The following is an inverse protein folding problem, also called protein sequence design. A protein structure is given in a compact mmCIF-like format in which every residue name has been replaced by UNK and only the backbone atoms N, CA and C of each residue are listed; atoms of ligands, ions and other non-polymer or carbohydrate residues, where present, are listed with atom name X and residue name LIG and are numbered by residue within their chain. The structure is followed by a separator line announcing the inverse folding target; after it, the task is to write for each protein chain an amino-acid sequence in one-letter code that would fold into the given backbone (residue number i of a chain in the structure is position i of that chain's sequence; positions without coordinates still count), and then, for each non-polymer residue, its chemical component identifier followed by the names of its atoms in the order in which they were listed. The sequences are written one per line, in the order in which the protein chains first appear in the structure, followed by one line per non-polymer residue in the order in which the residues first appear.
data_IF_566180967883
#
_entry.id   IF_566180967883
#
_cell.length_a   1.000
_cell.length_b   1.000
_cell.length_c   1.000
_cell.angle_alpha   90.00
_cell.angle_beta   90.00
_cell.angle_gamma   90.00
#
_symmetry.space_group_name_H-M   'P 1'
#
loop_
_entity.id
_entity.type
_entity.pdbx_description
1 polymer ?
#
# COMPACT_ATOMS: atom_id res chain seq x y z
N UNK A 1 41.76 -57.83 -6.69
CA UNK A 1 41.87 -57.68 -5.27
C UNK A 1 40.39 -56.54 -5.34
N UNK A 2 39.28 -56.87 -5.22
CA UNK A 2 38.29 -56.36 -5.22
C UNK A 2 37.51 -56.06 -3.76
N UNK A 3 37.62 -54.85 -3.73
CA UNK A 3 37.64 -54.03 -2.22
C UNK A 3 35.73 -54.25 -1.62
N UNK A 4 35.32 -54.98 -0.86
CA UNK A 4 33.85 -54.78 -0.37
C UNK A 4 33.68 -53.34 -0.19
N UNK A 5 32.54 -53.26 -1.13
CA UNK A 5 32.01 -51.91 -1.01
C UNK A 5 30.75 -52.57 -0.03
N UNK A 6 30.23 -52.08 1.33
CA UNK A 6 29.49 -51.96 2.76
C UNK A 6 28.63 -51.24 1.67
N UNK A 7 27.56 -52.14 1.01
CA UNK A 7 25.97 -51.51 0.82
C UNK A 7 25.77 -51.44 2.64
N UNK A 8 24.68 -50.20 2.17
CA UNK A 8 23.99 -49.04 3.38
C UNK A 8 23.14 -50.31 3.84
N UNK A 9 22.97 -49.86 5.20
CA UNK A 9 21.71 -50.81 5.54
C UNK A 9 20.77 -49.93 5.52
N UNK A 10 19.37 -50.93 4.99
CA UNK A 10 18.27 -50.56 5.02
C UNK A 10 17.50 -49.53 6.42
N UNK A 11 18.07 -49.48 7.88
CA UNK A 11 18.50 -49.39 8.34
C UNK A 11 18.72 -48.14 8.93
N UNK A 12 19.90 -47.85 8.36
CA UNK A 12 20.75 -46.81 8.22
C UNK A 12 20.10 -45.20 7.39
N UNK A 13 19.61 -46.01 5.96
CA UNK A 13 18.77 -44.80 5.40
C UNK A 13 17.35 -44.64 5.96
N UNK A 14 16.72 -45.37 6.67
CA UNK A 14 15.64 -45.06 7.37
C UNK A 14 15.84 -44.06 8.74
N UNK A 15 16.85 -43.68 9.37
CA UNK A 15 17.74 -42.82 10.40
C UNK A 15 17.71 -41.56 9.96
N UNK A 16 18.20 -41.71 8.57
CA UNK A 16 18.86 -40.08 7.72
C UNK A 16 17.39 -39.38 7.35
N UNK A 17 16.24 -39.89 6.59
CA UNK A 17 15.51 -39.94 6.19
C UNK A 17 14.66 -39.41 7.36
N UNK A 18 14.65 -39.96 8.36
CA UNK A 18 13.62 -39.28 9.60
C UNK A 18 14.53 -38.23 10.32
N UNK A 19 15.80 -38.01 10.01
CA UNK A 19 17.14 -37.16 10.78
C UNK A 19 16.49 -35.44 9.39
N UNK A 20 16.33 -35.51 8.35
CA UNK A 20 16.28 -34.72 7.30
C UNK A 20 14.97 -34.27 7.17
N UNK A 21 13.84 -35.78 7.22
CA UNK A 21 12.40 -34.87 7.59
C UNK A 21 11.96 -33.81 8.56
N UNK A 22 12.71 -33.81 10.04
CA UNK A 22 12.75 -33.18 11.34
C UNK A 22 13.36 -31.62 10.68
N UNK A 23 15.01 -31.84 9.92
CA UNK A 23 15.60 -30.94 9.98
C UNK A 23 14.97 -30.15 8.86
N UNK A 24 14.18 -31.01 7.90
CA UNK A 24 13.04 -29.65 6.54
C UNK A 24 11.85 -29.39 7.57
N UNK A 25 11.72 -29.88 8.07
CA UNK A 25 10.22 -29.69 8.55
C UNK A 25 10.91 -28.16 9.67
N UNK A 26 11.39 -28.14 10.93
CA UNK A 26 11.95 -26.88 11.27
C UNK A 26 12.51 -25.63 10.20
N UNK A 27 13.52 -25.69 9.23
CA UNK A 27 14.02 -24.86 8.34
C UNK A 27 12.93 -24.27 7.88
N UNK A 28 11.58 -25.00 7.07
CA UNK A 28 10.78 -24.40 6.52
C UNK A 28 9.72 -23.32 6.78
N UNK A 29 9.51 -23.65 8.17
CA UNK A 29 9.19 -22.38 8.78
C UNK A 29 9.42 -21.01 9.16
N UNK A 30 10.95 -21.12 9.00
CA UNK A 30 11.55 -19.98 9.34
C UNK A 30 11.84 -19.44 7.66
N UNK A 31 11.95 -19.75 6.82
CA UNK A 31 11.96 -19.16 5.21
C UNK A 31 10.97 -18.86 5.17
N UNK A 32 9.07 -18.80 5.49
CA UNK A 32 8.35 -18.32 5.39
C UNK A 32 8.42 -17.49 6.30
N UNK A 33 8.46 -17.54 7.15
CA UNK A 33 8.71 -15.59 7.93
C UNK A 33 9.56 -15.17 7.68
N UNK A 34 10.87 -15.35 7.13
CA UNK A 34 11.61 -14.23 6.48
C UNK A 34 10.69 -13.57 5.35
N UNK A 35 10.14 -14.43 4.34
CA UNK A 35 9.64 -14.13 3.07
C UNK A 35 8.58 -13.53 3.53
N UNK A 36 7.51 -13.07 4.72
CA UNK A 36 6.65 -12.60 5.25
C UNK A 36 7.20 -11.36 5.29
N UNK A 37 8.06 -11.04 6.36
CA UNK A 37 8.81 -9.87 6.46
C UNK A 37 9.00 -8.98 5.32
N UNK A 38 9.98 -9.77 4.36
CA UNK A 38 10.25 -9.13 3.05
C UNK A 38 9.41 -8.83 2.32
N UNK A 39 8.31 -9.32 2.00
CA UNK A 39 7.19 -8.54 1.53
C UNK A 39 6.15 -7.03 2.59
N UNK A 40 6.14 -7.53 3.83
CA UNK A 40 5.68 -6.16 4.68
C UNK A 40 6.99 -5.05 4.25
N UNK A 41 8.16 -5.07 4.19
CA UNK A 41 9.07 -4.45 4.45
C UNK A 41 8.78 -3.32 2.96
N UNK A 42 8.99 -4.56 1.83
CA UNK A 42 8.58 -3.73 0.69
C UNK A 42 7.34 -2.95 0.52
N UNK A 43 6.23 -3.34 1.14
CA UNK A 43 5.23 -2.27 1.40
C UNK A 43 5.08 -1.35 1.98
N UNK A 44 5.79 -1.37 3.17
CA UNK A 44 6.24 -0.60 3.64
C UNK A 44 7.35 0.57 2.97
N UNK A 45 8.19 0.05 2.21
CA UNK A 45 8.86 1.47 1.43
C UNK A 45 7.93 1.47 -0.06
N UNK A 46 7.05 0.99 -0.25
CA UNK A 46 6.44 2.02 -1.46
C UNK A 46 5.19 2.72 -0.67
N UNK A 47 4.61 2.74 0.52
CA UNK A 47 3.83 3.52 0.78
C UNK A 47 4.61 4.54 1.42
N UNK A 48 5.66 4.45 2.02
CA UNK A 48 6.50 5.58 2.50
C UNK A 48 7.07 6.41 1.35
N UNK A 49 7.42 5.98 -0.07
CA UNK A 49 7.54 6.71 -1.37
C UNK A 49 6.65 7.34 -1.56
N UNK A 50 5.34 6.38 -1.47
CA UNK A 50 4.07 7.20 -1.85
C UNK A 50 3.58 8.79 -1.53
N UNK A 51 4.15 8.32 0.47
CA UNK A 51 4.00 9.66 1.49
C UNK A 51 5.30 10.64 0.82
N UNK A 52 5.64 10.60 0.44
CA UNK A 52 6.93 11.16 -0.17
C UNK A 52 6.15 12.22 -1.38
N UNK A 53 6.23 11.30 -1.98
CA UNK A 53 5.41 12.43 -3.32
C UNK A 53 4.18 13.19 -2.73
N UNK A 54 3.12 12.72 -2.18
CA UNK A 54 2.00 13.48 -2.18
C UNK A 54 2.81 14.60 -0.91
N UNK A 55 4.03 14.56 -0.56
CA UNK A 55 4.61 15.98 0.62
C UNK A 55 4.83 16.85 -0.51
N UNK A 56 5.61 16.02 -1.77
CA UNK A 56 6.59 16.70 -2.57
C UNK A 56 5.27 17.55 -3.43
N UNK A 57 4.24 16.66 -3.97
CA UNK A 57 3.34 17.50 -4.69
C UNK A 57 2.45 18.34 -3.54
N UNK A 58 2.29 18.98 -2.43
CA UNK A 58 2.26 19.83 -1.47
C UNK A 58 2.74 20.76 -1.12
N UNK A 59 4.05 20.84 -1.40
CA UNK A 59 5.15 21.65 -1.22
C UNK A 59 5.12 22.31 -2.82
N UNK A 60 5.03 21.68 -3.81
CA UNK A 60 5.24 22.12 -5.52
C UNK A 60 3.70 22.73 -5.49
N UNK A 61 2.59 22.59 -5.27
CA UNK A 61 1.23 22.85 -5.55
C UNK A 61 0.33 23.73 -4.58
N UNK A 62 0.81 23.69 -3.33
CA UNK A 62 0.47 24.29 -2.32
C UNK A 62 -1.02 23.51 -2.07
N UNK A 63 -1.35 22.08 -2.43
CA UNK A 63 -2.64 21.50 -2.30
C UNK A 63 -1.82 19.92 -2.60
N UNK A 64 -3.18 18.99 -2.26
CA UNK A 64 -2.72 17.74 -2.62
C UNK A 64 -3.90 17.09 -3.58
N UNK A 65 -3.35 15.79 -4.09
CA UNK A 65 -3.63 15.63 -5.44
C UNK A 65 -5.09 15.35 -5.40
N UNK A 66 -5.78 15.98 -5.85
CA UNK A 66 -7.17 14.90 -6.25
C UNK A 66 -6.91 13.47 -6.28
N UNK A 67 -7.70 12.64 -5.58
CA UNK A 67 -8.02 11.38 -6.32
C UNK A 67 -8.60 11.05 -7.63
N UNK A 68 -8.13 9.87 -8.87
CA UNK A 68 -8.25 9.71 -10.11
C UNK A 68 -9.87 8.93 -9.93
N UNK A 69 -10.24 8.62 -11.09
CA UNK A 69 -11.67 8.11 -11.08
C UNK A 69 -11.33 6.42 -11.11
N UNK A 70 -11.65 5.40 -10.46
CA UNK A 70 -11.33 3.97 -10.93
C UNK A 70 -11.96 3.55 -11.59
N UNK A 71 -12.91 4.22 -12.41
CA UNK A 71 -14.19 3.68 -13.08
C UNK A 71 -13.66 3.70 -14.52
N UNK A 72 -12.85 4.51 -14.99
CA UNK A 72 -12.51 4.58 -15.99
C UNK A 72 -11.77 3.66 -16.57
N UNK A 73 -11.58 3.37 -17.58
CA UNK A 73 -11.01 1.95 -18.45
C UNK A 73 -9.41 2.67 -18.77
N UNK A 74 -8.24 1.51 -18.85
CA UNK A 74 -6.86 2.10 -18.87
C UNK A 74 -6.45 2.61 -19.68
N UNK A 75 -7.45 2.96 -21.06
CA UNK A 75 -7.22 3.23 -22.14
C UNK A 75 -7.78 4.59 -22.32
N UNK A 76 -8.00 5.18 -21.23
CA UNK A 76 -8.81 6.39 -21.12
C UNK A 76 -7.68 7.48 -20.74
N UNK A 77 -7.31 8.95 -21.44
CA UNK A 77 -6.48 9.73 -21.31
C UNK A 77 -6.42 10.18 -19.85
N UNK A 78 -7.23 10.11 -19.07
CA UNK A 78 -8.37 10.86 -17.82
C UNK A 78 -7.54 9.59 -17.18
N UNK A 79 -7.53 8.23 -17.27
CA UNK A 79 -7.44 7.57 -16.73
C UNK A 79 -5.56 7.48 -15.59
N UNK A 80 -6.09 7.85 -14.36
CA UNK A 80 -4.52 7.89 -13.15
C UNK A 80 -4.13 9.46 -12.86
N UNK A 81 -5.44 10.30 -13.64
CA UNK A 81 -5.30 11.87 -13.44
C UNK A 81 -6.15 12.52 -12.21
N UNK A 82 -5.17 13.21 -11.72
CA UNK A 82 -6.02 13.54 -10.64
C UNK A 82 -7.52 14.79 -11.14
N UNK A 83 -9.13 14.10 -10.84
CA UNK A 83 -9.79 15.03 -10.57
C UNK A 83 -11.03 15.24 -9.84
N UNK A 84 -10.40 15.30 -8.97
CA UNK A 84 -11.93 15.87 -7.79
C UNK A 84 -13.36 15.87 -8.23
N UNK A 85 -13.64 16.68 -9.24
CA UNK A 85 -15.03 16.35 -10.32
C UNK A 85 -15.47 15.40 -10.88
N UNK A 86 -14.48 14.22 -10.58
CA UNK A 86 -15.27 13.11 -11.28
C UNK A 86 -16.52 12.16 -9.71
N UNK A 87 -17.50 11.97 -10.94
CA UNK A 87 -18.83 11.35 -10.19
C UNK A 87 -18.31 9.83 -9.48
N UNK A 88 -18.46 9.80 -7.87
CA UNK A 88 -18.87 9.13 -7.29
C UNK A 88 -17.17 8.58 -6.42
N UNK A 89 -16.56 9.44 -7.13
CA UNK A 89 -15.23 10.08 -5.70
C UNK A 89 -16.03 10.40 -4.18
N UNK A 90 -16.94 11.12 -4.39
CA UNK A 90 -17.44 11.33 -2.53
C UNK A 90 -18.05 10.33 -1.57
N UNK A 91 -17.79 9.98 -0.91
CA UNK A 91 -18.02 9.25 -0.36
C UNK A 91 -18.99 9.51 0.92
N UNK A 92 -18.65 11.04 1.89
CA UNK A 92 -19.76 11.54 2.56
C UNK A 92 -20.20 13.04 1.70
N UNK A 93 -21.20 13.66 1.83
CA UNK A 93 -21.42 14.93 1.14
C UNK A 93 -21.00 16.16 1.77
N UNK A 94 -19.92 16.16 1.57
CA UNK A 94 -19.15 17.48 0.99
C UNK A 94 -18.01 17.44 0.96
N UNK A 95 -16.72 17.00 1.90
CA UNK A 95 -14.96 17.19 2.00
C UNK A 95 -14.87 16.06 1.50
N UNK A 96 -15.17 15.09 1.35
CA UNK A 96 -14.17 13.57 1.23
C UNK A 96 -14.41 13.15 -0.36
N UNK A 97 -12.88 13.34 -0.46
CA UNK A 97 -13.37 12.65 -2.01
C UNK A 97 -12.35 11.39 -1.64
N UNK A 98 -12.59 10.00 -2.36
CA UNK A 98 -11.84 8.97 -2.25
C UNK A 98 -12.03 8.10 -3.69
N UNK A 99 -10.62 7.70 -4.55
CA UNK A 99 -10.75 7.19 -5.77
C UNK A 99 -9.35 6.55 -5.64
N UNK A 100 -8.93 6.08 -7.30
CA UNK A 100 -7.73 5.71 -7.17
C UNK A 100 -6.68 6.69 -6.74
N UNK A 101 -5.09 6.13 -6.81
CA UNK A 101 -3.90 7.18 -6.59
C UNK A 101 -3.75 7.71 -7.92
N UNK A 102 -3.90 9.07 -8.26
CA UNK A 102 -3.38 9.91 -9.61
C UNK A 102 -1.79 10.00 -10.13
N UNK A 103 -1.76 8.67 -10.11
CA UNK A 103 -0.24 8.45 -10.85
C UNK A 103 0.31 9.10 -11.84
N UNK A 104 -0.18 9.36 -12.63
CA UNK A 104 -0.10 10.63 -13.82
C UNK A 104 -0.06 12.12 -13.54
N UNK A 105 -0.48 12.02 -12.44
CA UNK A 105 -0.48 13.63 -12.04
C UNK A 105 0.61 13.87 -11.17
N UNK A 106 1.04 12.71 -10.08
CA UNK A 106 2.17 12.85 -9.51
C UNK A 106 3.32 12.84 -10.12
N UNK A 107 3.21 12.18 -11.25
CA UNK A 107 4.49 11.39 -11.93
C UNK A 107 4.87 10.62 -11.78
N UNK A 108 4.75 9.44 -10.78
CA UNK A 108 4.97 7.72 -10.54
C UNK A 108 4.98 7.11 -11.35
N UNK A 109 5.40 6.01 -10.97
CA UNK A 109 5.11 4.98 -12.39
C UNK A 109 3.98 4.11 -12.05
N UNK A 110 3.08 3.80 -12.73
CA UNK A 110 2.01 3.19 -12.62
C UNK A 110 2.14 1.91 -11.92
N UNK A 111 3.31 1.54 -11.67
CA UNK A 111 3.29 0.11 -10.79
C UNK A 111 3.25 0.69 -9.64
N UNK A 112 3.58 1.75 -9.06
CA UNK A 112 2.91 2.33 -7.65
C UNK A 112 1.65 2.53 -7.70
N UNK A 113 0.59 2.94 -8.56
CA UNK A 113 -0.57 2.76 -8.15
C UNK A 113 -1.28 1.74 -8.27
N UNK A 114 -0.95 0.40 -7.96
CA UNK A 114 -1.30 -1.27 -7.85
C UNK A 114 -1.86 -0.96 -6.56
N UNK A 115 -2.21 -1.78 -6.23
CA UNK A 115 -2.55 -2.60 -4.64
C UNK A 115 -1.48 -3.58 -4.65
N UNK A 116 -0.50 -3.91 -3.32
CA UNK A 116 0.42 -5.01 -2.98
C UNK A 116 -0.34 -6.29 -2.76
N UNK A 117 -1.47 -6.05 -2.21
CA UNK A 117 -1.87 -7.12 -1.63
C UNK A 117 -3.43 -7.95 -2.51
N UNK A 118 -4.01 -6.63 -3.45
CA UNK A 118 -5.14 -7.32 -3.92
C UNK A 118 -4.78 -6.93 -5.59
N UNK A 119 -5.71 -7.98 -6.01
CA UNK A 119 -5.75 -7.43 -7.81
C UNK A 119 -6.63 -6.04 -8.48
N UNK A 120 -5.78 -5.23 -8.13
CA UNK A 120 -6.61 -3.84 -8.02
C UNK A 120 -5.38 -2.59 -8.23
N UNK A 121 -6.47 -1.55 -7.87
CA UNK A 121 -5.74 -0.05 -7.72
C UNK A 121 -5.58 0.24 -6.27
N UNK A 122 -4.35 0.75 -5.90
CA UNK A 122 -4.41 1.58 -4.39
C UNK A 122 -5.22 2.49 -4.08
N UNK A 123 -6.37 2.51 -3.33
CA UNK A 123 -7.01 3.79 -3.53
C UNK A 123 -6.77 4.42 -2.17
N UNK A 124 -6.77 5.89 -2.74
CA UNK A 124 -6.39 7.05 -1.66
C UNK A 124 -7.54 8.35 -1.65
N UNK A 125 -7.88 8.46 -0.04
CA UNK A 125 -9.13 9.16 0.31
C UNK A 125 -8.37 10.38 0.42
N UNK A 126 -8.80 11.59 0.55
CA UNK A 126 -8.25 13.06 1.07
C UNK A 126 -9.58 14.01 1.05
N UNK A 127 -9.36 14.62 2.13
CA UNK A 127 -10.61 16.03 2.08
C UNK A 127 -10.27 17.04 0.93
N UNK A 128 -11.24 16.96 0.30
CA UNK A 128 -11.14 17.82 -0.61
C UNK A 128 -11.08 19.28 -0.09
N UNK A 129 -10.72 19.94 0.84
CA UNK A 129 -10.19 21.45 1.34
C UNK A 129 -8.62 21.40 1.35
N UNK A 130 -8.15 19.72 1.21
CA UNK A 130 -7.00 19.95 0.95
C UNK A 130 -6.40 20.13 -0.11
N UNK A 131 -7.34 20.07 -1.24
CA UNK A 131 -6.96 20.10 -3.01
C UNK A 131 -7.13 20.86 -3.24
N UNK A 132 -7.79 22.04 -2.32
CA UNK A 132 -7.25 23.78 -3.01
C UNK A 132 -6.29 24.33 -3.07
N UNK A 133 -5.99 25.10 -4.26
CA UNK A 133 -4.65 25.77 -4.32
C UNK A 133 -4.44 26.97 -3.38
N UNK A 134 -3.20 26.71 -2.47
CA UNK A 134 -3.23 27.45 -1.90
C UNK A 134 -3.71 27.31 -0.41
N UNK A 135 -3.30 26.09 0.16
CA UNK A 135 -3.95 25.38 1.50
C UNK A 135 -3.08 25.88 2.69
N UNK A 136 -1.84 25.71 2.29
CA UNK A 136 -0.96 25.61 3.52
C UNK A 136 -1.25 27.10 4.17
N UNK A 137 -1.94 28.49 3.19
CA UNK A 137 -1.85 29.95 3.79
C UNK A 137 -3.30 29.78 3.70
N UNK A 138 -4.31 28.78 3.98
CA UNK A 138 -5.68 28.57 4.19
C UNK A 138 -5.36 27.85 5.47
N UNK A 139 -4.49 26.85 5.58
CA UNK A 139 -4.36 26.42 7.21
C UNK A 139 -3.14 26.71 8.09
N UNK A 140 -2.79 27.95 7.50
CA UNK A 140 -1.57 28.17 8.32
C UNK A 140 -1.44 27.71 10.49
N UNK A 141 0.46 27.10 10.14
CA UNK A 141 0.36 26.49 11.58
C UNK A 141 -0.27 26.67 13.06
N UNK A 142 -1.39 26.44 13.56
CA UNK A 142 -2.05 26.35 14.35
C UNK A 142 -3.42 26.68 14.09
N UNK A 143 -4.19 26.62 12.89
CA UNK A 143 -5.24 26.61 12.53
C UNK A 143 -6.11 24.96 12.58
N UNK A 144 -7.52 24.93 13.36
CA UNK A 144 -8.05 23.97 13.00
C UNK A 144 -8.14 23.01 11.61
N UNK A 145 -7.12 22.44 10.74
CA UNK A 145 -7.10 21.58 10.62
C UNK A 145 -8.73 20.51 10.63
N UNK A 146 -9.51 20.42 9.27
CA UNK A 146 -10.49 20.02 9.32
C UNK A 146 -10.61 18.58 9.03
N UNK A 147 -10.22 17.84 9.31
CA UNK A 147 -9.94 16.15 9.69
C UNK A 147 -10.87 15.79 8.86
N UNK A 148 -11.88 15.59 7.90
CA UNK A 148 -13.30 14.53 7.89
C UNK A 148 -12.66 13.25 7.79
N UNK A 149 -11.89 12.74 7.86
CA UNK A 149 -11.00 11.29 7.67
C UNK A 149 -11.15 10.67 8.89
N UNK A 150 -11.99 9.72 9.06
CA UNK A 150 -11.59 8.33 10.05
C UNK A 150 -10.99 7.43 9.67
N UNK A 151 -9.87 7.17 10.15
CA UNK A 151 -9.39 5.92 9.99
C UNK A 151 -9.37 4.93 11.44
N UNK A 152 -9.97 3.51 10.97
CA UNK A 152 -10.57 2.70 12.18
C UNK A 152 -9.46 1.89 11.98
N UNK A 153 -9.28 0.68 13.06
CA UNK A 153 -8.36 -0.19 13.14
C UNK A 153 -9.37 -1.49 12.99
N UNK A 154 -8.68 -2.90 12.36
CA UNK A 154 -9.43 -4.05 12.30
C UNK A 154 -10.80 -4.11 13.06
N UNK A 155 -10.85 -3.84 14.23
CA UNK A 155 -11.48 -3.82 15.49
C UNK A 155 -13.05 -3.06 15.39
N UNK A 156 -12.81 -1.86 14.63
CA UNK A 156 -13.64 -0.89 13.97
C UNK A 156 -13.61 0.32 15.08
N UNK A 157 -12.84 0.59 16.19
CA UNK A 157 -12.44 1.83 17.01
C UNK A 157 -11.51 2.95 16.11
N UNK A 158 -11.56 3.86 16.07
CA UNK A 158 -10.94 5.12 15.57
C UNK A 158 -9.69 4.95 15.96
N UNK A 159 -8.77 4.91 15.15
CA UNK A 159 -7.68 5.32 15.38
C UNK A 159 -6.82 6.68 15.10
N UNK A 160 -7.73 7.58 14.26
CA UNK A 160 -7.48 9.02 14.16
C UNK A 160 -8.96 9.13 13.78
N UNK A 161 -9.47 10.21 14.06
CA UNK A 161 -10.48 10.81 13.76
C UNK A 161 -10.29 12.32 12.66
N UNK A 162 -9.20 12.71 12.44
CA UNK A 162 -8.72 14.15 12.02
C UNK A 162 -7.86 13.60 10.77
N UNK A 163 -7.89 12.67 10.52
CA UNK A 163 -7.26 12.67 8.59
C UNK A 163 -6.85 13.59 7.69
N UNK A 164 -6.23 13.92 7.48
CA UNK A 164 -6.27 15.12 6.36
C UNK A 164 -6.53 13.97 4.86
N UNK A 165 -5.56 13.18 4.49
CA UNK A 165 -5.41 12.00 3.85
C UNK A 165 -5.16 10.65 4.21
N UNK A 166 -6.12 9.26 3.71
CA UNK A 166 -5.53 8.28 3.92
C UNK A 166 -5.24 7.49 2.32
N UNK A 167 -4.12 6.57 2.76
CA UNK A 167 -4.15 5.22 1.88
C UNK A 167 -4.98 4.11 2.46
N UNK A 168 -5.80 3.79 1.42
CA UNK A 168 -6.87 2.38 1.84
C UNK A 168 -6.25 1.44 0.80
N UNK A 169 -6.08 0.21 1.29
CA UNK A 169 -5.69 -0.67 0.50
C UNK A 169 -7.41 -1.89 0.57
#
# INVERSE_FOLDING_TARGET
MIRGSRAFTLIELAIVLVIISLVTAGGVNFLVSMLERQHIDESNARLDYIQQMLQNYLNSHDALPCPSDPKLPSTDPNFGVANCAAAGLAKDGANTAEGMLPYKTMKIDPEFAESPWKNGYLFYAVDKRMTVLGVKELYASGSTIPGSITVNDDKGNPRTTQALYALVN
#
